data_IF_384597049633
#
_entry.id   IF_384597049633
#
_cell.length_a   1.000
_cell.length_b   1.000
_cell.length_c   1.000
_cell.angle_alpha   90.00
_cell.angle_beta   90.00
_cell.angle_gamma   90.00
#
_symmetry.space_group_name_H-M   'P 1'
#
loop_
_entity.id
_entity.type
_entity.pdbx_description
1 polymer ?
#
# COMPACT_ATOMS: atom_id res chain seq x y z
N UNK A 1 11.53 4.09 -16.59
CA UNK A 1 12.82 4.48 -16.64
C UNK A 1 13.23 4.44 -17.92
N UNK A 2 13.83 5.48 -18.29
CA UNK A 2 14.56 5.20 -19.71
C UNK A 2 16.37 5.17 -18.60
N UNK A 3 16.59 4.13 -19.08
CA UNK A 3 18.24 4.49 -18.86
C UNK A 3 19.09 4.84 -19.54
N UNK A 4 19.36 6.46 -19.53
CA UNK A 4 20.40 6.88 -20.22
C UNK A 4 21.92 6.66 -20.12
N UNK A 5 23.18 6.52 -20.96
CA UNK A 5 24.09 6.10 -20.62
C UNK A 5 24.39 7.07 -19.86
N UNK A 6 25.42 6.94 -18.73
CA UNK A 6 26.04 8.09 -17.80
C UNK A 6 26.82 9.08 -18.34
N UNK A 7 26.54 10.38 -18.19
CA UNK A 7 27.33 11.21 -18.63
C UNK A 7 28.77 11.11 -18.08
N UNK A 8 30.01 11.36 -18.82
CA UNK A 8 31.06 11.56 -18.32
C UNK A 8 31.72 12.09 -17.25
N UNK A 9 30.74 13.01 -16.37
CA UNK A 9 30.71 13.90 -15.90
C UNK A 9 29.87 13.12 -13.91
N UNK A 10 28.88 12.49 -14.37
CA UNK A 10 27.97 11.25 -13.89
C UNK A 10 28.50 10.20 -13.03
N UNK A 11 29.19 9.59 -14.24
CA UNK A 11 30.99 8.23 -14.10
C UNK A 11 31.27 8.74 -12.81
N UNK A 12 32.34 9.48 -13.45
CA UNK A 12 33.22 10.06 -12.22
C UNK A 12 32.59 10.39 -10.85
N UNK A 13 31.63 11.14 -10.96
CA UNK A 13 30.50 11.13 -9.69
C UNK A 13 30.76 10.39 -8.87
N UNK A 14 30.39 8.67 -9.80
CA UNK A 14 29.95 7.54 -9.21
C UNK A 14 31.15 6.28 -8.92
N UNK A 15 32.20 7.23 -9.42
CA UNK A 15 33.93 6.05 -9.12
C UNK A 15 33.29 5.29 -10.05
N UNK A 16 32.69 4.94 -11.05
CA UNK A 16 32.33 4.41 -12.27
C UNK A 16 33.75 3.94 -13.32
N UNK A 17 34.27 2.93 -12.78
CA UNK A 17 35.66 3.05 -14.01
C UNK A 17 35.08 2.06 -15.50
N UNK A 18 35.37 3.10 -16.42
CA UNK A 18 35.38 2.60 -17.54
C UNK A 18 36.17 1.84 -17.67
N UNK A 19 35.47 0.10 -17.65
CA UNK A 19 36.01 -1.05 -18.40
C UNK A 19 36.42 -0.65 -19.98
N UNK A 20 37.93 -0.94 -20.26
CA UNK A 20 38.66 -0.80 -21.44
C UNK A 20 37.54 -2.55 -22.40
N UNK A 21 37.19 -1.67 -23.56
CA UNK A 21 36.39 -2.27 -24.42
C UNK A 21 36.93 -3.86 -24.44
N UNK A 22 37.78 -4.28 -24.44
CA UNK A 22 38.05 -5.81 -24.37
C UNK A 22 38.11 -6.40 -22.89
N UNK A 23 38.14 -5.64 -21.86
CA UNK A 23 37.84 -6.15 -20.77
C UNK A 23 36.35 -6.44 -20.23
N UNK A 24 35.74 -5.32 -20.93
CA UNK A 24 33.94 -5.34 -21.10
C UNK A 24 33.59 -6.98 -21.79
N UNK A 25 33.77 -7.07 -22.88
CA UNK A 25 33.68 -8.22 -23.75
C UNK A 25 33.67 -9.36 -23.27
N UNK A 26 35.14 -9.69 -22.46
CA UNK A 26 35.55 -10.88 -21.79
C UNK A 26 34.50 -11.25 -20.88
N UNK A 27 34.36 -10.57 -19.76
CA UNK A 27 33.46 -10.19 -19.16
C UNK A 27 31.79 -11.18 -19.32
N UNK A 28 31.20 -9.76 -20.46
CA UNK A 28 29.66 -10.47 -20.74
C UNK A 28 29.69 -11.71 -21.20
N UNK A 29 30.88 -12.24 -21.99
CA UNK A 29 31.20 -13.48 -22.63
C UNK A 29 31.30 -14.55 -21.63
N UNK A 30 31.71 -14.23 -20.62
CA UNK A 30 32.01 -15.15 -19.55
C UNK A 30 30.85 -15.06 -18.38
N UNK A 31 29.97 -14.27 -18.57
CA UNK A 31 28.58 -13.92 -17.76
C UNK A 31 27.67 -14.92 -18.61
N UNK A 32 27.34 -14.83 -19.47
CA UNK A 32 26.46 -15.43 -20.54
C UNK A 32 26.93 -16.87 -20.12
N UNK A 33 28.27 -17.39 -20.78
CA UNK A 33 28.52 -18.65 -20.39
C UNK A 33 27.99 -19.37 -18.94
N UNK A 34 28.39 -18.67 -18.30
CA UNK A 34 27.85 -19.15 -16.48
C UNK A 34 26.11 -19.17 -16.56
N UNK A 35 25.51 -17.88 -16.98
CA UNK A 35 24.61 -17.65 -17.29
C UNK A 35 23.56 -17.95 -17.79
N UNK A 36 23.74 -18.76 -18.98
CA UNK A 36 22.87 -19.34 -19.71
C UNK A 36 23.70 -20.98 -20.44
N UNK A 37 23.87 -22.01 -19.05
CA UNK A 37 24.58 -22.66 -20.17
C UNK A 37 24.22 -24.11 -20.88
N UNK A 38 23.01 -23.70 -21.20
CA UNK A 38 22.33 -24.51 -22.20
C UNK A 38 22.13 -23.97 -23.68
N UNK A 39 22.80 -22.31 -23.75
CA UNK A 39 23.11 -21.96 -25.07
C UNK A 39 24.61 -22.69 -25.81
N UNK A 40 24.36 -22.38 -26.80
CA UNK A 40 25.06 -22.20 -27.88
C UNK A 40 26.30 -21.55 -27.75
N UNK A 41 27.53 -21.33 -28.34
CA UNK A 41 28.06 -20.50 -28.56
C UNK A 41 28.04 -19.54 -29.40
N UNK A 42 27.23 -19.83 -30.53
CA UNK A 42 26.55 -19.16 -32.26
C UNK A 42 25.28 -18.32 -31.64
N UNK A 43 24.25 -18.74 -30.50
CA UNK A 43 23.35 -18.72 -30.38
C UNK A 43 23.71 -17.18 -29.60
N UNK A 44 24.76 -17.73 -28.08
CA UNK A 44 25.14 -16.57 -27.58
C UNK A 44 25.82 -15.23 -28.65
N UNK A 45 26.39 -15.30 -29.35
CA UNK A 45 27.07 -13.95 -30.16
C UNK A 45 25.79 -13.55 -31.11
N UNK A 46 25.07 -14.73 -31.78
CA UNK A 46 23.52 -14.08 -32.80
C UNK A 46 22.98 -13.26 -31.57
N UNK A 47 22.67 -13.78 -30.54
CA UNK A 47 22.21 -12.30 -29.51
C UNK A 47 22.09 -11.47 -28.92
N UNK A 48 23.72 -11.27 -29.03
CA UNK A 48 25.05 -10.05 -28.76
C UNK A 48 24.79 -8.80 -30.18
N UNK A 49 24.49 -9.47 -31.02
CA UNK A 49 24.28 -8.99 -32.48
C UNK A 49 23.47 -8.46 -32.58
N UNK A 50 21.93 -9.19 -31.91
CA UNK A 50 20.68 -8.60 -32.74
C UNK A 50 20.62 -6.75 -31.94
N UNK A 51 20.49 -6.20 -33.07
CA UNK A 51 19.90 -4.60 -32.52
C UNK A 51 18.40 -4.41 -31.79
N UNK A 52 18.52 -4.43 -30.49
CA UNK A 52 17.09 -4.16 -29.88
C UNK A 52 16.94 -2.71 -30.37
N UNK A 53 15.98 -3.10 -30.86
CA UNK A 53 14.79 -1.95 -31.46
C UNK A 53 14.11 -1.89 -29.92
N UNK A 54 14.39 -0.65 -29.26
CA UNK A 54 13.94 -0.40 -28.14
C UNK A 54 12.44 0.34 -28.29
N UNK A 55 11.36 0.00 -28.84
CA UNK A 55 10.47 0.70 -29.17
C UNK A 55 9.50 1.76 -27.53
N UNK A 56 10.10 2.64 -27.99
CA UNK A 56 9.64 3.47 -26.89
C UNK A 56 8.22 3.49 -26.04
N UNK A 57 7.41 2.85 -25.54
CA UNK A 57 6.41 2.12 -24.92
C UNK A 57 6.62 2.91 -23.90
N UNK A 58 5.97 4.90 -24.77
CA UNK A 58 5.13 5.44 -23.98
C UNK A 58 3.95 5.40 -23.08
N UNK A 59 3.63 4.35 -21.83
CA UNK A 59 3.06 4.69 -20.47
C UNK A 59 2.26 5.82 -20.61
N UNK A 60 0.95 6.28 -21.45
CA UNK A 60 0.18 7.34 -21.53
C UNK A 60 -0.63 7.33 -20.09
N UNK A 61 0.07 8.19 -19.27
CA UNK A 61 -0.50 8.34 -17.51
C UNK A 61 -1.70 9.00 -18.04
N UNK A 62 -2.41 8.63 -17.99
CA UNK A 62 -4.22 9.36 -17.82
C UNK A 62 -3.75 10.23 -16.61
N UNK A 63 -4.15 11.53 -16.55
CA UNK A 63 -4.36 12.21 -15.42
C UNK A 63 -5.63 12.09 -14.22
N UNK A 64 -4.90 11.00 -13.12
CA UNK A 64 -6.26 10.88 -12.33
C UNK A 64 -6.75 12.12 -11.65
N UNK A 65 -8.03 12.06 -12.16
CA UNK A 65 -8.84 12.59 -11.86
C UNK A 65 -9.11 12.60 -10.05
N UNK A 66 -8.63 14.00 -9.36
CA UNK A 66 -9.25 13.98 -7.97
C UNK A 66 -10.65 14.19 -8.12
N UNK A 67 -10.92 13.03 -7.65
CA UNK A 67 -11.88 12.84 -7.09
C UNK A 67 -12.97 13.61 -5.78
N UNK A 68 -13.22 14.95 -6.48
CA UNK A 68 -13.20 16.09 -4.97
C UNK A 68 -14.55 14.47 -3.75
N UNK A 69 -14.28 14.80 -2.70
CA UNK A 69 -14.40 13.86 -1.56
C UNK A 69 -15.29 15.73 -1.16
N UNK A 70 -16.29 14.87 -0.96
CA UNK A 70 -17.47 15.83 -0.14
C UNK A 70 -16.49 16.12 0.90
N UNK A 71 -16.30 17.12 0.96
CA UNK A 71 -16.03 18.38 2.00
C UNK A 71 -16.62 18.30 3.22
N UNK A 72 -16.31 17.91 3.99
CA UNK A 72 -17.27 17.92 5.26
C UNK A 72 -16.68 19.17 5.73
N UNK A 73 -17.47 19.03 7.37
CA UNK A 73 -17.35 20.20 7.89
C UNK A 73 -15.34 20.23 8.33
N UNK A 74 -14.80 21.56 8.35
CA UNK A 74 -13.40 21.52 8.31
C UNK A 74 -13.65 21.38 10.21
N UNK A 75 -12.28 21.20 10.74
CA UNK A 75 -11.96 21.19 12.50
C UNK A 75 -12.32 22.26 12.76
N UNK A 76 -11.93 23.69 12.24
CA UNK A 76 -12.29 24.90 12.73
C UNK A 76 -13.89 25.17 12.74
N UNK A 77 -14.89 24.70 12.02
CA UNK A 77 -16.06 24.45 11.70
C UNK A 77 -16.94 23.63 12.88
N UNK A 78 -16.07 22.41 12.87
CA UNK A 78 -16.61 21.63 14.02
C UNK A 78 -16.53 22.47 15.59
N UNK A 79 -15.36 22.86 16.03
CA UNK A 79 -14.88 23.53 17.25
C UNK A 79 -16.03 24.58 17.43
N UNK A 80 -16.29 25.29 16.06
CA UNK A 80 -16.76 26.76 16.57
C UNK A 80 -18.16 26.21 17.02
N UNK A 81 -18.59 25.47 16.38
CA UNK A 81 -20.10 24.75 16.66
C UNK A 81 -20.12 23.94 17.51
N UNK A 82 -19.06 23.70 18.80
CA UNK A 82 -19.16 22.80 19.74
C UNK A 82 -19.62 21.61 19.72
N UNK A 83 -19.36 20.76 18.94
CA UNK A 83 -19.81 19.67 18.31
C UNK A 83 -19.32 18.66 19.59
N UNK A 84 -18.53 18.52 19.99
CA UNK A 84 -18.35 17.59 21.04
C UNK A 84 -17.79 18.15 22.09
N UNK A 85 -18.49 19.82 22.81
CA UNK A 85 -18.18 20.30 24.24
C UNK A 85 -19.21 19.46 24.64
N UNK A 86 -19.64 18.76 25.48
CA UNK A 86 -20.09 18.51 26.39
C UNK A 86 -20.18 18.96 28.15
N UNK A 87 -22.14 19.65 27.93
CA UNK A 87 -21.66 20.85 29.24
C UNK A 87 -21.19 19.99 29.94
N UNK A 88 -20.26 21.12 31.45
CA UNK A 88 -20.26 20.44 32.45
C UNK A 88 -20.76 19.70 33.57
N UNK A 89 -22.17 19.84 33.61
CA UNK A 89 -23.09 19.26 34.30
C UNK A 89 -23.57 18.09 33.64
N UNK A 90 -23.23 17.85 32.52
CA UNK A 90 -23.47 16.33 31.66
C UNK A 90 -22.10 15.72 31.42
N UNK A 91 -21.05 16.26 32.18
CA UNK A 91 -19.99 15.12 32.24
C UNK A 91 -19.56 14.33 33.57
N UNK A 92 -20.72 14.76 34.46
CA UNK A 92 -20.99 13.59 35.32
C UNK A 92 -21.29 12.18 35.17
N UNK A 93 -20.08 11.25 34.62
CA UNK A 93 -19.91 9.96 34.30
C UNK A 93 -21.33 8.97 35.18
N UNK A 94 -21.22 9.08 36.23
CA UNK A 94 -22.41 8.54 37.07
C UNK A 94 -23.85 8.82 36.19
N UNK A 95 -24.25 9.89 35.34
CA UNK A 95 -25.40 9.72 35.24
C UNK A 95 -25.69 9.04 33.86
N UNK A 96 -24.79 8.73 33.11
CA UNK A 96 -24.87 7.86 31.94
C UNK A 96 -23.99 6.18 32.37
N UNK A 97 -23.83 5.65 33.58
CA UNK A 97 -24.02 4.46 34.04
C UNK A 97 -25.70 3.64 33.77
N UNK A 98 -26.96 4.33 34.06
CA UNK A 98 -27.84 3.65 33.28
C UNK A 98 -27.94 3.73 32.39
N UNK A 99 -27.21 4.30 31.48
CA UNK A 99 -27.07 4.21 29.58
C UNK A 99 -26.26 2.79 29.51
N UNK A 100 -25.16 2.52 30.45
CA UNK A 100 -24.32 1.32 29.91
C UNK A 100 -25.06 -0.24 30.87
N UNK A 101 -26.02 0.44 32.17
CA UNK A 101 -26.65 -1.48 32.65
C UNK A 101 -27.92 -1.64 31.33
N UNK A 102 -28.48 -0.34 30.49
CA UNK A 102 -29.20 -0.57 29.85
C UNK A 102 -28.73 -1.20 28.47
N UNK A 103 -27.38 -0.65 28.35
CA UNK A 103 -26.76 -1.29 27.01
C UNK A 103 -26.44 -3.07 26.99
N UNK A 104 -26.56 -3.06 28.33
CA UNK A 104 -26.14 -4.54 28.92
C UNK A 104 -26.71 -5.71 29.15
N UNK A 105 -28.41 -5.29 28.99
CA UNK A 105 -29.23 -5.48 29.51
C UNK A 105 -29.73 -6.00 27.18
N UNK A 106 -29.51 -4.96 26.92
CA UNK A 106 -29.82 -5.16 25.09
C UNK A 106 -29.20 -6.32 24.59
N UNK A 107 -27.41 -6.62 24.96
CA UNK A 107 -26.61 -7.46 24.36
C UNK A 107 -27.46 -8.93 24.94
N UNK A 108 -27.23 -8.54 25.99
CA UNK A 108 -28.04 -10.26 26.65
C UNK A 108 -29.20 -10.50 25.81
N UNK A 109 -30.28 -9.74 25.72
CA UNK A 109 -31.46 -10.45 25.06
C UNK A 109 -30.72 -10.43 23.65
N UNK A 110 -29.94 -10.08 22.97
CA UNK A 110 -29.93 -9.73 21.78
C UNK A 110 -28.99 -10.90 21.39
N UNK A 111 -28.32 -11.16 22.20
CA UNK A 111 -27.24 -12.90 22.33
C UNK A 111 -28.33 -13.90 22.69
N UNK A 112 -29.46 -14.04 23.74
CA UNK A 112 -30.17 -15.11 24.51
C UNK A 112 -29.34 -15.84 25.28
N UNK A 113 -28.54 -14.52 25.87
CA UNK A 113 -27.83 -15.36 26.67
C UNK A 113 -26.72 -16.04 26.53
N UNK A 114 -25.38 -15.49 27.09
CA UNK A 114 -24.29 -16.14 27.16
C UNK A 114 -23.68 -17.54 27.56
N UNK A 115 -24.54 -18.79 27.10
CA UNK A 115 -24.21 -19.70 27.47
C UNK A 115 -23.37 -20.22 26.66
N UNK A 116 -22.16 -21.78 27.43
CA UNK A 116 -20.94 -22.22 26.97
C UNK A 116 -20.89 -23.08 26.31
N UNK A 117 -21.92 -23.18 25.66
CA UNK A 117 -22.73 -24.22 24.37
C UNK A 117 -22.84 -23.37 23.38
N UNK A 118 -23.05 -21.76 23.44
CA UNK A 118 -23.50 -20.70 21.81
C UNK A 118 -22.68 -20.12 20.77
N UNK A 119 -22.52 -20.88 19.72
CA UNK A 119 -21.40 -20.71 18.47
C UNK A 119 -21.13 -19.59 18.62
N UNK A 120 -19.65 -18.98 18.49
CA UNK A 120 -18.89 -17.64 18.28
C UNK A 120 -19.46 -17.35 17.55
N UNK A 121 -19.86 -17.50 16.16
CA UNK A 121 -20.16 -17.07 14.86
C UNK A 121 -21.26 -16.68 14.81
N UNK A 122 -22.25 -17.18 15.51
CA UNK A 122 -23.61 -16.33 15.42
C UNK A 122 -23.82 -15.45 16.54
N UNK A 123 -23.09 -14.84 17.74
CA UNK A 123 -22.55 -13.79 18.41
C UNK A 123 -21.78 -12.94 17.30
N UNK A 124 -21.13 -13.04 16.81
CA UNK A 124 -20.45 -12.28 16.07
C UNK A 124 -21.13 -12.12 14.61
N UNK A 125 -22.15 -12.17 14.06
CA UNK A 125 -23.35 -12.03 13.26
C UNK A 125 -23.96 -11.49 13.96
N UNK A 126 -24.63 -11.32 14.75
CA UNK A 126 -25.41 -10.55 15.58
C UNK A 126 -25.03 -9.18 15.92
N UNK A 127 -23.89 -9.35 16.53
CA UNK A 127 -22.68 -7.73 16.57
C UNK A 127 -22.35 -6.92 15.26
N UNK A 128 -22.41 -7.82 14.60
CA UNK A 128 -21.88 -6.90 12.97
C UNK A 128 -23.08 -6.67 12.83
N UNK A 129 -24.29 -6.57 12.64
CA UNK A 129 -25.48 -6.17 12.41
C UNK A 129 -26.40 -5.04 13.69
N UNK A 130 -25.35 -5.45 14.82
CA UNK A 130 -26.12 -4.51 16.49
C UNK A 130 -26.24 -3.00 15.98
N UNK A 131 -26.14 -2.24 16.97
CA UNK A 131 -25.74 -0.77 16.81
C UNK A 131 -24.87 -0.78 18.44
N UNK A 132 -24.15 0.25 17.97
CA UNK A 132 -23.07 -0.03 19.12
C UNK A 132 -22.74 1.97 19.27
N UNK A 133 -23.67 2.58 19.40
CA UNK A 133 -23.90 3.76 19.75
C UNK A 133 -22.81 3.92 20.68
#
# INVERSE_FOLDING_TARGET
VIYNAFSHKEAKEHDIQELGTQRAEAFVRAFLKRSMPHWSQQDCESHLQRKAVVLEYFTRQKPKQQKKKSKGLSAKQRRDMRLFDINPEQQRYSLFLSLHELWKQYIRDLCNGLKPDTQPQLIQAKLLKADLH
#
